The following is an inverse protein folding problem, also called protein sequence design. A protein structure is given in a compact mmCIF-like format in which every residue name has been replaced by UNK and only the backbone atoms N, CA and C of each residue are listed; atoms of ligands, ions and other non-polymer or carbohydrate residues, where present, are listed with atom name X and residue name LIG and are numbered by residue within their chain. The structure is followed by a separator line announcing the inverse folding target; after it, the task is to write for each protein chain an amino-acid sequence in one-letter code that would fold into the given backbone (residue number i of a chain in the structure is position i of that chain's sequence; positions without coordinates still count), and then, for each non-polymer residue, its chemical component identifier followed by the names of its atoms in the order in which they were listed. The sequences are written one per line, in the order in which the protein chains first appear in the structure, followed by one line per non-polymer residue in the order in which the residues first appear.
data_IF_632635043725
#
_entry.id   IF_632635043725
#
_cell.length_a   1.000
_cell.length_b   1.000
_cell.length_c   1.000
_cell.angle_alpha   90.00
_cell.angle_beta   90.00
_cell.angle_gamma   90.00
#
_symmetry.space_group_name_H-M   'P 1'
#
loop_
_entity.id
_entity.type
_entity.pdbx_description
1 polymer ?
#
# COMPACT_ATOMS: atom_id res chain seq x y z
N UNK A 1 -15.45 -17.81 0.24
CA UNK A 1 -14.65 -17.12 1.09
C UNK A 1 -13.52 -16.13 0.19
N UNK A 2 -13.65 -14.88 0.57
CA UNK A 2 -13.62 -14.04 0.21
C UNK A 2 -11.98 -14.19 0.11
N UNK A 3 -11.47 -13.87 -0.82
CA UNK A 3 -9.16 -13.83 -1.21
C UNK A 3 -9.26 -12.60 -0.58
N UNK A 4 -8.70 -12.00 0.10
CA UNK A 4 -7.96 -10.97 0.46
C UNK A 4 -6.72 -10.69 1.05
N UNK A 5 -5.88 -10.14 -0.29
CA UNK A 5 -4.01 -9.55 -0.67
C UNK A 5 -3.95 -8.65 0.35
N UNK A 6 -3.10 -8.65 1.42
CA UNK A 6 -2.21 -7.48 2.09
C UNK A 6 -1.05 -7.40 1.48
N UNK A 7 -0.71 -5.96 0.42
CA UNK A 7 0.20 -5.88 0.21
C UNK A 7 1.13 -5.26 1.38
N UNK A 8 2.56 -5.19 1.55
CA UNK A 8 3.45 -4.78 2.75
C UNK A 8 2.53 -5.52 4.15
N UNK A 9 2.29 -6.58 4.15
CA UNK A 9 1.83 -7.24 5.39
C UNK A 9 2.92 -7.50 6.78
N UNK A 10 4.43 -6.75 6.71
CA UNK A 10 5.02 -7.21 7.67
C UNK A 10 5.33 -5.89 7.69
N UNK A 11 4.83 -4.78 7.75
CA UNK A 11 4.38 -3.22 8.04
C UNK A 11 3.78 -3.60 9.06
N UNK A 12 3.68 -2.10 9.92
CA UNK A 12 2.82 -1.90 11.26
C UNK A 12 1.37 -2.23 10.24
N UNK A 13 0.68 -1.01 9.47
CA UNK A 13 -0.69 -1.46 9.19
C UNK A 13 -0.59 -2.72 8.52
N UNK A 14 0.25 -3.44 7.56
CA UNK A 14 -0.17 -4.48 6.91
C UNK A 14 -0.10 -5.85 8.27
N UNK A 15 0.30 -5.45 8.82
CA UNK A 15 0.44 -6.98 9.99
C UNK A 15 -1.09 -6.64 10.86
N UNK A 16 -1.40 -5.72 11.10
CA UNK A 16 -2.68 -5.45 12.24
C UNK A 16 -4.05 -5.53 11.05
N UNK A 17 -3.98 -5.73 9.71
CA UNK A 17 -4.96 -5.87 8.58
C UNK A 17 -4.68 -7.41 8.62
N UNK A 18 -3.51 -8.01 8.31
CA UNK A 18 -3.65 -9.47 8.32
C UNK A 18 -4.22 -10.16 9.66
N UNK A 19 -4.11 -9.63 10.56
CA UNK A 19 -4.31 -10.11 12.22
C UNK A 19 -5.58 -9.75 11.84
N UNK A 20 -6.47 -8.80 11.89
CA UNK A 20 -7.69 -8.29 11.78
C UNK A 20 -8.25 -9.87 10.62
N UNK A 21 -8.08 -9.81 9.46
CA UNK A 21 -8.49 -10.43 8.39
C UNK A 21 -8.74 -11.82 8.59
N UNK A 22 -7.68 -12.17 8.88
CA UNK A 22 -6.83 -13.90 9.74
C UNK A 22 -8.14 -14.62 11.13
N UNK A 23 -8.77 -13.45 11.52
CA UNK A 23 -9.89 -13.69 12.78
C UNK A 23 -11.33 -13.71 12.12
N UNK A 24 -11.45 -13.36 10.90
CA UNK A 24 -12.96 -12.92 10.29
C UNK A 24 -12.96 -14.43 9.62
N UNK A 25 -14.31 -15.10 9.84
CA UNK A 25 -14.80 -16.03 9.06
C UNK A 25 -15.21 -15.12 7.50
N UNK A 26 -15.09 -16.27 6.75
CA UNK A 26 -15.05 -15.67 5.37
C UNK A 26 -14.42 -15.22 4.60
N UNK A 27 -13.23 -14.73 5.09
CA UNK A 27 -12.47 -14.58 4.46
C UNK A 27 -10.82 -15.90 4.34
N UNK A 28 -10.20 -15.32 3.03
CA UNK A 28 -8.98 -16.27 2.74
C UNK A 28 -7.81 -15.16 3.01
N UNK A 29 -6.78 -15.12 3.66
CA UNK A 29 -6.21 -14.37 3.76
C UNK A 29 -4.16 -14.40 2.73
N UNK A 30 -4.01 -13.80 2.22
CA UNK A 30 -2.91 -13.88 1.69
C UNK A 30 -2.20 -12.59 1.80
N UNK A 31 -0.93 -12.98 2.06
CA UNK A 31 0.10 -11.84 2.91
C UNK A 31 0.88 -11.79 1.99
N UNK A 32 1.85 -10.53 1.33
CA UNK A 32 2.84 -10.39 0.74
C UNK A 32 4.20 -9.38 1.26
N UNK A 33 5.36 -10.27 0.98
CA UNK A 33 6.23 -9.94 2.08
C UNK A 33 7.61 -9.83 0.89
N UNK A 34 8.18 -8.35 1.04
CA UNK A 34 9.30 -8.39 0.37
C UNK A 34 10.98 -8.85 0.70
N UNK A 35 11.59 -7.98 1.99
CA UNK A 35 12.61 -7.80 2.30
C UNK A 35 12.58 -8.47 3.72
N UNK A 36 11.26 -7.68 4.34
CA UNK A 36 11.60 -8.42 6.30
C UNK A 36 10.21 -9.44 6.16
N UNK A 37 11.39 -10.43 6.91
CA UNK A 37 10.51 -11.86 6.74
C UNK A 37 8.95 -12.10 7.84
N UNK A 38 8.27 -12.75 7.20
CA UNK A 38 6.87 -13.46 7.97
C UNK A 38 6.91 -13.43 9.17
N UNK A 39 6.09 -13.08 9.88
CA UNK A 39 6.12 -13.11 11.08
C UNK A 39 4.92 -14.72 11.31
N UNK A 40 4.84 -15.26 12.52
CA UNK A 40 4.22 -16.56 12.74
C UNK A 40 2.23 -15.91 13.02
N UNK A 41 1.60 -16.90 12.04
CA UNK A 41 0.24 -16.41 12.00
C UNK A 41 -0.38 -17.16 11.01
N UNK A 42 -1.58 -18.30 12.14
CA UNK A 42 -2.36 -19.33 11.57
C UNK A 42 -3.03 -18.88 10.29
N UNK A 43 -3.32 -19.48 9.32
CA UNK A 43 -4.84 -19.54 8.61
C UNK A 43 -4.03 -18.26 7.51
N UNK A 44 -2.94 -17.96 7.25
CA UNK A 44 -2.40 -16.67 6.37
C UNK A 44 -1.27 -17.54 5.14
N UNK A 45 -1.63 -17.43 4.03
CA UNK A 45 -1.05 -17.55 2.89
C UNK A 45 0.05 -16.90 2.71
N UNK A 46 1.55 -16.54 2.68
CA UNK A 46 2.28 -15.67 2.62
C UNK A 46 2.79 -16.04 1.32
N UNK A 47 3.44 -14.95 0.90
CA UNK A 47 3.89 -14.19 -1.24
C UNK A 47 5.22 -13.59 -0.93
N UNK A 48 6.27 -14.05 -1.35
CA UNK A 48 7.13 -13.20 -1.46
C UNK A 48 7.22 -12.85 -2.67
N UNK A 49 7.17 -10.99 -3.08
CA UNK A 49 6.85 -10.32 -4.24
C UNK A 49 7.90 -9.19 -3.84
N UNK A 50 8.38 -8.81 -5.29
CA UNK A 50 8.89 -7.24 -5.31
C UNK A 50 7.73 -6.56 -6.40
N UNK A 51 6.78 -5.73 -5.63
CA UNK A 51 5.22 -5.04 -6.09
C UNK A 51 6.46 -3.95 -6.80
N UNK A 52 7.64 -3.89 -7.21
CA UNK A 52 8.07 -3.04 -8.55
C UNK A 52 8.45 -3.93 -9.80
N UNK A 53 8.16 -4.93 -9.62
CA UNK A 53 8.49 -6.05 -10.50
C UNK A 53 7.03 -6.06 -10.96
N UNK A 54 6.62 -6.21 -11.97
CA UNK A 54 5.69 -6.73 -13.03
C UNK A 54 4.85 -7.87 -13.00
N UNK A 55 6.07 -9.03 -12.82
CA UNK A 55 5.69 -10.55 -13.20
C UNK A 55 5.23 -10.88 -11.37
N UNK A 56 5.88 -9.93 -10.56
CA UNK A 56 5.35 -10.37 -8.87
C UNK A 56 4.41 -10.17 -8.50
N UNK A 57 4.50 -8.86 -9.34
CA UNK A 57 2.59 -7.87 -8.84
C UNK A 57 1.18 -9.04 -9.49
N UNK A 58 2.10 -9.23 -10.76
CA UNK A 58 0.67 -10.47 -11.31
C UNK A 58 0.40 -11.89 -10.89
N UNK A 59 1.31 -12.31 -10.46
CA UNK A 59 1.52 -13.47 -9.30
C UNK A 59 0.84 -13.14 -7.94
N UNK A 60 1.15 -12.04 -7.43
CA UNK A 60 0.80 -12.19 -6.31
C UNK A 60 -0.96 -11.26 -6.39
N UNK A 61 -1.40 -10.92 -7.38
CA UNK A 61 -2.73 -10.28 -7.46
C UNK A 61 -3.54 -11.44 -8.11
N UNK A 62 -3.24 -12.64 -8.89
CA UNK A 62 -4.08 -13.43 -9.44
C UNK A 62 -4.99 -14.01 -8.41
N UNK A 63 -6.44 -13.80 -8.73
CA UNK A 63 -7.19 -14.59 -8.41
C UNK A 63 -7.83 -14.33 -6.54
N UNK A 64 -7.60 -12.97 -6.12
CA UNK A 64 -8.02 -12.15 -5.60
C UNK A 64 -8.90 -11.49 -6.14
N UNK A 65 -10.06 -11.65 -4.42
CA UNK A 65 -11.23 -10.80 -4.51
C UNK A 65 -10.99 -9.61 -4.20
N UNK A 66 -10.18 -9.13 -3.36
CA UNK A 66 -9.94 -7.51 -2.60
C UNK A 66 -8.00 -8.07 -2.16
N UNK A 67 -8.04 -6.52 -2.88
CA UNK A 67 -6.71 -6.21 -2.59
C UNK A 67 -5.95 -4.29 -1.41
N UNK A 68 -5.68 -4.65 -0.58
CA UNK A 68 -5.41 -4.06 0.48
C UNK A 68 -3.74 -3.67 0.05
N UNK A 69 -3.51 -2.22 -0.05
CA UNK A 69 -2.07 -1.52 -0.57
C UNK A 69 -1.77 -0.47 0.61
N UNK A 70 -0.83 -1.53 1.55
CA UNK A 70 -0.32 -0.79 2.83
C UNK A 70 0.99 -1.05 2.27
N UNK A 71 1.53 -1.28 1.54
CA UNK A 71 3.16 -1.28 1.07
C UNK A 71 3.77 -0.21 0.75
N UNK A 72 4.62 0.80 1.18
CA UNK A 72 5.19 1.73 0.38
C UNK A 72 6.65 1.66 0.79
N UNK A 73 7.28 2.58 -0.86
CA UNK A 73 8.87 2.56 0.09
C UNK A 73 9.00 3.94 0.96
N UNK A 74 9.36 3.76 2.47
CA UNK A 74 9.76 4.91 3.31
C UNK A 74 10.83 5.35 3.93
N UNK A 75 11.27 6.13 4.43
CA UNK A 75 12.53 6.58 5.19
C UNK A 75 12.49 7.30 5.96
N UNK A 76 13.48 7.55 6.41
CA UNK A 76 13.41 9.38 7.59
C UNK A 76 13.41 10.10 6.98
N UNK A 77 13.41 11.58 7.79
CA UNK A 77 13.80 12.95 6.82
C UNK A 77 14.48 13.46 6.38
N UNK A 78 15.47 12.55 6.94
CA UNK A 78 17.01 12.99 6.46
C UNK A 78 17.12 12.11 4.55
N UNK A 79 16.72 11.02 4.23
CA UNK A 79 16.22 10.66 3.12
C UNK A 79 15.18 11.62 2.06
N UNK A 80 14.18 12.35 2.87
CA UNK A 80 13.43 12.84 2.27
C UNK A 80 14.13 13.86 1.94
N UNK A 81 14.52 14.82 2.60
CA UNK A 81 15.87 16.06 2.14
C UNK A 81 16.49 15.75 1.23
N UNK A 82 17.33 14.97 1.41
CA UNK A 82 18.58 14.02 0.78
C UNK A 82 18.09 13.05 -0.66
N UNK A 83 17.26 12.66 -0.86
CA UNK A 83 16.77 12.07 -1.92
C UNK A 83 15.63 11.71 -2.19
N UNK A 84 14.98 12.88 -2.41
CA UNK A 84 13.28 12.71 -2.32
C UNK A 84 12.73 11.59 -3.26
N UNK A 85 13.46 11.55 -4.72
CA UNK A 85 12.96 10.79 -5.64
C UNK A 85 13.08 9.61 -5.22
N UNK A 86 13.23 8.83 -3.89
CA UNK A 86 13.28 7.08 -3.93
C UNK A 86 12.00 7.03 -3.49
N UNK A 87 11.33 8.02 -2.73
CA UNK A 87 9.88 7.73 -1.94
C UNK A 87 8.77 7.75 -3.46
N UNK A 88 9.60 8.82 -4.31
CA UNK A 88 8.22 9.17 -5.34
C UNK A 88 8.11 7.69 -6.20
N UNK A 89 9.63 7.86 -7.18
CA UNK A 89 9.76 6.57 -7.90
C UNK A 89 8.75 5.32 -7.61
N UNK A 90 9.93 4.81 -6.64
CA UNK A 90 9.59 3.43 -6.21
C UNK A 90 7.57 3.20 -5.76
N UNK A 91 7.42 4.28 -5.26
CA UNK A 91 5.62 4.02 -4.88
C UNK A 91 5.08 4.38 -6.11
N UNK A 92 5.06 5.52 -6.86
CA UNK A 92 4.50 5.54 -8.31
C UNK A 92 4.86 4.33 -9.48
N UNK A 93 5.77 3.41 -9.35
CA UNK A 93 5.98 2.44 -10.29
C UNK A 93 5.26 0.47 -9.38
N UNK A 94 5.27 0.82 -8.10
CA UNK A 94 4.70 -0.25 -7.40
C UNK A 94 2.85 -0.03 -7.75
N UNK A 95 2.85 1.13 -7.45
CA UNK A 95 1.36 1.79 -7.17
C UNK A 95 0.79 1.53 -8.86
N UNK A 96 1.28 1.52 -10.09
CA UNK A 96 0.95 1.86 -11.20
C UNK A 96 1.28 0.33 -11.78
N UNK A 97 1.98 -0.82 -11.08
CA UNK A 97 1.71 -2.04 -11.40
C UNK A 97 0.72 -2.53 -10.85
N UNK A 98 0.48 -2.04 -9.34
CA UNK A 98 -0.45 -2.55 -8.89
C UNK A 98 -1.97 -2.50 -9.60
N UNK A 99 -2.08 -1.34 -10.03
CA UNK A 99 -3.42 -0.67 -10.55
C UNK A 99 -3.86 -1.34 -11.76
N UNK A 100 -2.59 -1.62 -12.74
CA UNK A 100 -2.82 -2.78 -13.88
C UNK A 100 -2.97 -3.61 -13.75
N UNK A 101 -2.74 -4.25 -12.73
CA UNK A 101 -2.88 -5.72 -12.24
C UNK A 101 -3.98 -5.97 -11.76
N UNK A 102 -4.54 -5.27 -10.69
CA UNK A 102 -5.68 -5.42 -10.15
C UNK A 102 -6.79 -5.20 -11.62
N UNK A 103 -7.04 -4.18 -12.68
CA UNK A 103 -7.85 -4.44 -13.55
C UNK A 103 -7.73 -5.68 -14.08
N UNK A 104 -6.69 -5.90 -14.48
CA UNK A 104 -6.24 -7.25 -15.58
C UNK A 104 -6.89 -8.74 -14.92
N UNK A 105 -6.65 -8.69 -13.63
CA UNK A 105 -7.64 -9.98 -12.86
C UNK A 105 -8.51 -9.19 -12.10
N UNK A 106 -9.35 -8.72 -12.56
CA UNK A 106 -10.81 -8.69 -12.52
C UNK A 106 -10.85 -8.05 -10.84
N UNK A 107 -10.09 -7.78 -9.65
CA UNK A 107 -10.35 -7.74 -8.38
C UNK A 107 -11.52 -6.43 -8.15
N UNK A 108 -12.66 -7.18 -7.40
CA UNK A 108 -13.17 -6.48 -6.89
C UNK A 108 -13.32 -5.10 -6.44
N UNK A 109 -12.82 -5.50 -5.16
CA UNK A 109 -11.85 -3.91 -4.35
C UNK A 109 -10.66 -3.77 -4.31
N UNK A 110 -10.71 -2.97 -4.37
CA UNK A 110 -8.73 -2.18 -4.27
C UNK A 110 -8.96 -1.13 -3.05
N UNK A 111 -8.38 -0.98 -1.62
CA UNK A 111 -8.41 -0.19 -0.37
C UNK A 111 -6.84 0.33 -0.78
N UNK A 112 -6.32 1.61 -0.54
CA UNK A 112 -5.12 2.19 -1.01
C UNK A 112 -4.87 2.92 0.51
N UNK A 113 -3.88 2.81 0.94
CA UNK A 113 -3.45 3.37 2.16
C UNK A 113 -2.98 4.97 1.88
N UNK A 114 -3.61 6.00 2.18
CA UNK A 114 -3.13 6.64 1.38
C UNK A 114 -2.04 7.75 2.24
N UNK A 115 -1.92 9.16 2.36
CA UNK A 115 -1.04 9.68 3.17
C UNK A 115 -1.80 11.45 3.43
N UNK A 116 -1.22 11.53 4.88
CA UNK A 116 -1.60 12.83 5.40
C UNK A 116 -1.01 14.00 4.54
N UNK A 117 -0.07 14.14 3.72
CA UNK A 117 0.77 14.98 3.12
C UNK A 117 0.25 15.67 1.76
N UNK A 118 -0.59 14.59 1.84
CA UNK A 118 -1.49 15.19 0.45
C UNK A 118 -2.68 16.35 0.78
N UNK A 119 -2.79 16.91 2.39
CA UNK A 119 -3.94 17.67 2.79
C UNK A 119 -2.85 18.78 2.78
N UNK A 120 -3.16 19.98 2.81
CA UNK A 120 -2.49 20.95 3.08
C UNK A 120 -1.79 21.72 4.42
N UNK A 121 -1.01 22.27 4.96
CA UNK A 121 -0.66 22.56 6.24
C UNK A 121 -2.10 23.44 6.98
N UNK A 122 -2.37 22.89 7.82
CA UNK A 122 -3.67 23.69 8.73
C UNK A 122 -3.06 23.59 10.22
N UNK A 123 -3.99 24.63 11.17
CA UNK A 123 -3.50 24.38 12.61
C UNK A 123 -5.09 23.61 12.83
N UNK A 124 -5.78 23.92 12.16
CA UNK A 124 -7.34 23.26 12.08
C UNK A 124 -7.80 22.08 11.53
N UNK A 125 -8.34 21.09 12.44
CA UNK A 125 -8.28 19.67 12.20
C UNK A 125 -8.93 19.53 10.66
N UNK A 126 -8.69 18.82 9.46
CA UNK A 126 -9.06 18.78 8.05
C UNK A 126 -10.17 17.59 8.01
N UNK A 127 -11.05 18.04 6.87
CA UNK A 127 -11.83 16.91 6.89
C UNK A 127 -11.92 16.23 4.97
N UNK A 128 -11.85 14.90 5.11
CA UNK A 128 -11.80 14.71 3.31
C UNK A 128 -12.24 15.60 2.48
N UNK A 129 -13.55 16.40 2.56
CA UNK A 129 -13.81 17.45 1.63
C UNK A 129 -13.25 18.65 1.60
N UNK A 130 -12.41 18.90 2.53
CA UNK A 130 -11.81 19.84 3.11
C UNK A 130 -10.03 19.75 1.80
N UNK A 131 -10.19 18.83 1.07
CA UNK A 131 -8.55 18.32 0.12
C UNK A 131 -9.11 19.14 -1.07
N UNK A 132 -8.19 20.44 -1.00
CA UNK A 132 -8.24 21.18 -2.55
C UNK A 132 -7.12 20.24 -3.33
N UNK A 133 -7.35 19.92 -4.25
CA UNK A 133 -5.69 19.45 -5.17
C UNK A 133 -5.76 20.76 -6.20
N UNK A 134 -5.86 21.96 -6.07
CA UNK A 134 -5.55 22.95 -6.86
C UNK A 134 -4.40 23.93 -6.23
N UNK A 135 -4.69 23.94 -4.44
CA UNK A 135 -3.34 24.15 -3.68
C UNK A 135 -2.01 23.54 -3.50
N UNK A 136 -0.74 24.32 -3.31
CA UNK A 136 0.02 23.93 -2.99
C UNK A 136 0.42 22.66 -2.19
N UNK A 137 0.74 21.56 -2.20
CA UNK A 137 1.59 20.84 -1.27
C UNK A 137 2.62 21.26 -0.66
N UNK A 138 3.32 21.34 0.39
CA UNK A 138 4.62 21.42 1.68
C UNK A 138 5.43 21.06 0.44
N UNK A 139 6.36 21.25 0.04
CA UNK A 139 7.44 21.94 -0.70
C UNK A 139 8.49 20.87 -0.30
N UNK A 140 8.31 20.41 1.09
CA UNK A 140 9.24 18.87 1.07
C UNK A 140 8.86 17.72 0.65
N UNK A 141 7.24 18.07 0.61
CA UNK A 141 6.20 16.94 0.48
C UNK A 141 6.05 16.68 -1.04
N UNK A 142 6.16 17.58 -1.97
CA UNK A 142 5.51 17.79 -3.01
C UNK A 142 5.60 16.58 -3.55
N UNK A 143 7.07 15.67 -3.78
CA UNK A 143 6.67 14.58 -5.04
C UNK A 143 6.24 13.09 -4.31
N UNK A 144 5.76 13.32 -2.94
CA UNK A 144 4.99 12.57 -1.82
C UNK A 144 3.55 12.74 -1.91
N UNK A 145 3.14 13.60 -1.69
CA UNK A 145 1.79 14.26 -2.06
C UNK A 145 1.31 13.16 -3.58
N UNK A 146 1.76 13.72 -4.08
CA UNK A 146 1.28 13.68 -5.68
C UNK A 146 1.10 12.10 -5.93
#
# INVERSE_FOLDING_TARGET
MKKVLVCGATGFIGRNLVEYFARLPGYQVFAVWHVSPPFQIEHVTWRQADLRVERDVNQAVADMDVVIQAAATTSGVQDIVTRPYIHVTDNAVMNSLLLRSIFDHHVEHFLFMSCTVMYPSSVEALRESDLDLSEEFAGAYFGIGW
#
